data_IF_049312215871
#
_entry.id   IF_049312215871
#
_cell.length_a   1.000
_cell.length_b   1.000
_cell.length_c   1.000
_cell.angle_alpha   90.00
_cell.angle_beta   90.00
_cell.angle_gamma   90.00
#
_symmetry.space_group_name_H-M   'P 1'
#
loop_
_entity.id
_entity.type
_entity.pdbx_description
1 polymer ?
#
# COMPACT_ATOMS: atom_id res chain seq x y z
N UNK A 1 -26.42 15.84 3.43
CA UNK A 1 -26.63 15.30 4.64
C UNK A 1 -27.14 16.06 6.00
N UNK A 2 -27.61 15.96 7.12
CA UNK A 2 -28.06 16.35 8.03
C UNK A 2 -27.09 17.71 8.52
N UNK A 3 -27.08 18.49 9.13
CA UNK A 3 -26.28 19.45 9.92
C UNK A 3 -25.69 18.68 11.22
N UNK A 4 -23.93 19.39 11.04
CA UNK A 4 -23.48 18.41 12.04
C UNK A 4 -23.13 19.75 13.07
N UNK A 5 -23.83 20.53 12.99
CA UNK A 5 -23.75 21.52 14.47
C UNK A 5 -23.82 21.45 15.07
N UNK A 6 -23.36 21.38 16.32
CA UNK A 6 -23.45 21.02 17.93
C UNK A 6 -23.63 19.47 18.15
N UNK A 7 -23.08 18.64 16.99
CA UNK A 7 -23.15 16.75 17.19
C UNK A 7 -21.60 16.67 17.94
N UNK A 8 -21.67 16.04 18.31
CA UNK A 8 -20.21 14.95 19.16
C UNK A 8 -19.62 14.43 17.76
N UNK A 9 -20.39 14.41 16.62
CA UNK A 9 -19.57 13.55 15.17
C UNK A 9 -18.80 14.66 14.69
N UNK A 10 -19.02 16.22 14.30
CA UNK A 10 -18.65 17.04 14.40
C UNK A 10 -17.47 17.46 14.69
N UNK A 11 -17.33 17.39 16.25
CA UNK A 11 -16.19 17.51 17.50
C UNK A 11 -15.01 16.34 16.99
N UNK A 12 -15.63 15.01 16.84
CA UNK A 12 -14.78 13.29 16.15
C UNK A 12 -14.33 13.89 14.96
N UNK A 13 -14.86 14.04 13.79
CA UNK A 13 -14.44 14.65 12.63
C UNK A 13 -13.07 15.28 12.75
N UNK A 14 -13.35 16.81 13.38
CA UNK A 14 -12.24 17.62 13.90
C UNK A 14 -11.12 17.29 14.03
N UNK A 15 -11.39 16.01 15.54
CA UNK A 15 -10.58 15.45 16.38
C UNK A 15 -9.71 14.66 15.28
N UNK A 16 -10.41 13.64 14.32
CA UNK A 16 -9.57 12.78 13.54
C UNK A 16 -9.08 13.74 12.24
N UNK A 17 -9.57 14.90 11.64
CA UNK A 17 -8.53 15.42 10.76
C UNK A 17 -7.32 16.19 11.36
N UNK A 18 -7.35 16.47 12.72
CA UNK A 18 -6.03 17.25 13.13
C UNK A 18 -5.12 16.31 13.79
N UNK A 19 -5.50 15.23 14.18
CA UNK A 19 -4.68 13.72 13.89
C UNK A 19 -4.03 13.20 12.97
N UNK A 20 -5.01 13.43 12.22
CA UNK A 20 -4.51 12.47 10.66
C UNK A 20 -3.31 13.61 10.00
N UNK A 21 -3.74 14.91 10.42
CA UNK A 21 -2.82 16.11 9.32
C UNK A 21 -1.82 16.06 10.29
N UNK A 22 -1.23 15.62 11.60
CA UNK A 22 -0.35 15.49 12.13
C UNK A 22 0.56 14.46 12.15
N UNK A 23 -0.12 13.30 11.89
CA UNK A 23 0.63 12.18 11.55
C UNK A 23 1.08 11.84 10.55
N UNK A 24 0.74 12.32 9.21
CA UNK A 24 1.06 12.80 7.95
C UNK A 24 2.85 13.52 7.99
N UNK A 25 2.70 14.27 8.96
CA UNK A 25 3.38 15.14 9.35
C UNK A 25 4.62 14.71 9.80
N UNK A 26 4.24 13.59 10.66
CA UNK A 26 5.45 13.42 11.51
C UNK A 26 6.18 12.16 10.82
N UNK A 27 5.01 11.54 10.15
CA UNK A 27 5.43 10.39 8.96
C UNK A 27 6.29 10.77 7.76
N UNK A 28 6.02 12.24 7.98
CA UNK A 28 7.13 12.87 6.67
C UNK A 28 8.71 12.98 7.45
N UNK A 29 8.46 13.18 8.50
CA UNK A 29 9.64 13.53 9.42
C UNK A 29 10.45 11.86 9.76
N UNK A 30 9.57 10.95 9.81
CA UNK A 30 10.30 9.85 9.86
C UNK A 30 11.07 9.09 8.76
N UNK A 31 10.31 9.52 7.62
CA UNK A 31 10.67 8.95 6.29
C UNK A 31 12.27 9.78 5.97
N UNK A 32 12.34 10.96 6.48
CA UNK A 32 13.57 11.82 6.42
C UNK A 32 14.85 11.22 7.54
N UNK A 33 14.10 10.77 8.69
CA UNK A 33 15.21 9.58 9.48
C UNK A 33 15.84 8.89 8.80
N UNK A 34 14.55 7.75 8.82
CA UNK A 34 14.90 6.57 7.47
C UNK A 34 15.58 6.57 6.33
N UNK A 35 15.35 7.63 5.69
CA UNK A 35 16.22 7.97 4.29
C UNK A 35 18.12 8.13 4.68
N UNK A 36 18.26 9.28 6.13
CA UNK A 36 19.67 8.91 6.75
C UNK A 36 20.58 7.59 7.28
N UNK A 37 19.51 7.28 7.35
CA UNK A 37 20.01 6.24 8.40
C UNK A 37 20.04 4.66 7.22
N UNK A 38 20.04 5.15 5.90
CA UNK A 38 19.90 4.45 4.92
C UNK A 38 18.55 3.01 4.79
N UNK A 39 17.55 2.98 5.68
CA UNK A 39 16.47 2.64 5.04
C UNK A 39 15.61 3.18 4.20
N UNK A 40 16.03 3.21 2.80
CA UNK A 40 15.21 3.15 1.91
C UNK A 40 13.67 3.22 1.83
N UNK A 41 13.94 1.80 1.97
CA UNK A 41 12.33 0.99 1.42
C UNK A 41 11.37 1.66 2.74
N UNK A 42 11.57 1.90 4.19
CA UNK A 42 10.94 2.15 5.15
C UNK A 42 10.44 3.83 5.00
N UNK A 43 11.66 4.85 4.34
CA UNK A 43 11.67 6.11 3.98
C UNK A 43 10.43 6.26 2.49
N UNK A 44 10.03 5.17 1.58
CA UNK A 44 9.41 5.28 1.13
C UNK A 44 7.61 4.66 1.38
N UNK A 45 7.89 3.75 2.40
CA UNK A 45 6.54 3.16 3.11
C UNK A 45 6.37 4.48 3.98
N UNK A 46 6.78 5.17 4.83
CA UNK A 46 6.35 6.48 5.52
C UNK A 46 6.07 7.31 5.07
N UNK A 47 6.33 7.26 3.80
CA UNK A 47 5.60 8.49 2.78
C UNK A 47 4.63 8.57 2.19
N UNK A 48 4.53 6.89 1.59
CA UNK A 48 3.02 6.23 1.29
C UNK A 48 2.11 6.54 2.04
N UNK A 49 2.60 6.21 3.47
CA UNK A 49 1.65 6.01 4.91
C UNK A 49 1.35 7.85 4.77
N UNK A 50 1.94 8.73 4.91
CA UNK A 50 1.83 10.18 4.74
C UNK A 50 0.95 10.61 3.87
N UNK A 51 0.72 9.87 2.69
CA UNK A 51 -0.44 10.27 1.47
C UNK A 51 -1.10 9.97 1.26
N UNK A 52 -1.72 8.69 2.46
CA UNK A 52 -3.17 7.56 2.87
C UNK A 52 -3.61 9.15 3.63
N UNK A 53 -2.52 9.39 4.84
CA UNK A 53 -3.22 9.93 6.10
C UNK A 53 -3.53 11.18 5.19
N UNK A 54 -2.98 11.86 4.55
CA UNK A 54 -3.47 13.07 3.66
C UNK A 54 -4.84 12.81 3.28
N UNK A 55 -5.56 12.14 2.42
CA UNK A 55 -6.50 11.19 2.14
C UNK A 55 -7.66 11.55 2.87
N UNK A 56 -7.30 10.31 4.07
CA UNK A 56 -8.10 10.39 5.01
C UNK A 56 -8.47 11.94 5.95
N UNK A 57 -7.45 12.65 6.25
CA UNK A 57 -7.68 14.16 6.78
C UNK A 57 -8.64 14.83 5.55
N UNK A 58 -8.82 14.95 4.29
CA UNK A 58 -9.27 15.49 3.24
C UNK A 58 -10.52 14.75 3.58
N UNK A 59 -11.07 13.28 3.85
CA UNK A 59 -12.30 12.98 3.72
C UNK A 59 -12.94 13.16 4.76
N UNK A 60 -12.62 13.16 6.01
CA UNK A 60 -13.26 14.12 7.43
C UNK A 60 -13.22 15.63 6.84
N UNK A 61 -12.25 16.44 6.40
CA UNK A 61 -12.57 17.81 6.31
C UNK A 61 -13.71 17.67 5.25
N UNK A 62 -13.68 17.32 4.55
CA UNK A 62 -15.02 17.45 3.19
C UNK A 62 -16.21 16.77 4.13
N UNK A 63 -16.56 16.12 4.78
CA UNK A 63 -17.91 15.83 5.65
C UNK A 63 -18.10 17.49 6.68
N UNK A 64 -16.93 17.71 7.12
CA UNK A 64 -17.11 19.40 8.15
C UNK A 64 -17.83 19.87 7.20
N UNK A 65 -17.15 20.12 5.86
CA UNK A 65 -17.59 21.40 4.89
C UNK A 65 -19.02 21.24 4.34
N UNK A 66 -19.07 19.68 4.32
CA UNK A 66 -20.99 19.68 3.74
C UNK A 66 -21.86 19.28 4.93
N UNK A 67 -21.21 19.15 6.32
CA UNK A 67 -22.44 19.10 7.12
C UNK A 67 -22.39 20.14 8.09
N UNK A 68 -21.47 21.78 7.63
CA UNK A 68 -21.39 23.04 7.91
C UNK A 68 -22.57 23.81 7.19
N UNK A 69 -23.39 23.09 5.57
CA UNK A 69 -23.95 23.93 5.47
C UNK A 69 -23.66 25.28 4.63
N UNK A 70 -22.66 25.62 4.03
CA UNK A 70 -22.41 26.87 4.03
C UNK A 70 -22.00 28.61 5.16
N UNK A 71 -22.02 27.88 6.44
CA UNK A 71 -21.88 28.48 7.44
C UNK A 71 -19.66 28.47 7.42
N UNK A 72 -19.37 29.25 6.69
CA UNK A 72 -17.94 29.07 6.21
C UNK A 72 -17.44 30.67 5.96
N UNK A 73 -16.35 30.92 6.63
CA UNK A 73 -15.43 30.50 7.53
C UNK A 73 -16.12 29.92 9.22
N UNK A 74 -15.83 28.77 9.49
CA UNK A 74 -16.28 27.82 10.89
C UNK A 74 -14.95 27.45 11.85
N UNK A 75 -15.37 27.93 13.09
CA UNK A 75 -14.25 27.17 14.13
C UNK A 75 -14.65 26.26 14.50
N UNK A 76 -14.19 25.38 14.34
CA UNK A 76 -14.94 24.00 16.05
C UNK A 76 -13.61 23.90 17.09
N UNK A 77 -14.17 24.13 18.07
CA UNK A 77 -13.27 24.22 19.70
C UNK A 77 -12.93 22.73 19.16
N UNK A 78 -11.88 21.91 19.82
CA UNK A 78 -11.65 20.41 19.94
C UNK A 78 -10.77 20.84 21.47
N UNK A 79 -10.99 19.23 22.46
CA UNK A 79 -10.03 19.02 23.35
C UNK A 79 -9.38 17.84 23.24
N UNK A 80 -8.58 17.27 22.75
CA UNK A 80 -7.90 16.19 22.72
C UNK A 80 -6.22 16.50 22.44
N UNK A 81 -5.43 15.01 23.59
CA UNK A 81 -4.20 15.38 23.12
C UNK A 81 -3.61 14.40 21.93
N UNK A 82 -2.37 14.91 21.19
CA UNK A 82 -1.50 14.38 20.40
C UNK A 82 -0.18 14.24 20.70
N UNK A 83 0.17 13.17 19.95
CA UNK A 83 1.25 12.29 20.54
C UNK A 83 2.69 13.28 19.47
N UNK A 84 3.77 13.18 20.82
CA UNK A 84 4.99 13.91 20.46
C UNK A 84 6.13 13.05 20.88
N UNK A 85 6.38 12.14 19.46
CA UNK A 85 7.93 11.31 19.28
C UNK A 85 8.98 11.48 17.83
N UNK A 86 10.04 11.50 18.13
CA UNK A 86 11.45 11.28 17.21
C UNK A 86 12.22 11.10 17.59
N UNK A 87 12.91 10.02 16.85
CA UNK A 87 14.04 9.51 17.33
C UNK A 87 14.62 8.47 16.26
N UNK A 88 15.09 7.38 16.50
CA UNK A 88 15.74 6.94 14.76
C UNK A 88 14.72 6.08 14.30
N UNK A 89 14.98 5.30 13.67
CA UNK A 89 14.04 4.89 12.42
C UNK A 89 13.13 3.23 13.37
N UNK A 90 13.67 2.57 14.24
CA UNK A 90 13.40 2.05 15.16
C UNK A 90 12.13 2.72 15.87
N UNK A 91 12.43 3.46 16.71
CA UNK A 91 11.79 4.29 18.04
C UNK A 91 10.71 5.28 17.17
N UNK A 92 10.84 5.39 15.62
CA UNK A 92 9.67 6.22 15.08
C UNK A 92 8.39 4.99 14.56
N UNK A 93 9.18 4.06 13.70
CA UNK A 93 8.52 2.72 13.87
C UNK A 93 7.34 2.52 14.60
N UNK A 94 7.94 2.54 15.66
CA UNK A 94 7.46 1.94 16.88
C UNK A 94 6.38 3.22 17.84
N UNK A 95 6.62 4.03 17.52
CA UNK A 95 5.85 4.96 17.88
C UNK A 95 4.69 5.73 17.04
N UNK A 96 5.06 5.23 15.54
CA UNK A 96 3.67 5.22 14.69
C UNK A 96 2.75 3.83 14.58
N UNK A 97 3.70 2.47 14.67
CA UNK A 97 2.41 1.73 15.19
C UNK A 97 1.63 1.66 16.30
N UNK A 98 2.26 2.43 17.43
CA UNK A 98 1.28 2.73 18.43
C UNK A 98 0.22 3.55 18.38
N UNK A 99 0.42 4.63 17.44
CA UNK A 99 -0.89 5.80 16.90
C UNK A 99 -1.88 5.26 16.51
N UNK A 100 -1.48 4.48 14.96
CA UNK A 100 -2.14 3.62 14.56
C UNK A 100 -2.82 2.32 15.22
N UNK A 101 -2.14 1.72 16.31
CA UNK A 101 -3.21 0.93 17.08
C UNK A 101 -4.23 1.79 17.58
N UNK A 102 -4.35 2.95 18.43
CA UNK A 102 -4.95 3.84 19.30
C UNK A 102 -5.98 4.10 18.31
N UNK A 103 -6.00 4.40 16.86
CA UNK A 103 -6.71 5.02 16.18
C UNK A 103 -7.77 3.74 15.66
N UNK A 104 -6.97 2.58 14.84
CA UNK A 104 -8.13 1.51 14.99
C UNK A 104 -8.86 0.53 15.50
N UNK A 105 -8.20 0.48 16.98
CA UNK A 105 -8.95 -0.10 18.22
C UNK A 105 -9.68 0.77 19.38
N UNK A 106 -9.40 2.15 19.33
CA UNK A 106 -10.18 3.03 20.38
C UNK A 106 -10.69 3.77 19.39
N UNK A 107 -10.09 4.81 18.91
CA UNK A 107 -10.65 5.82 18.13
C UNK A 107 -11.88 5.77 17.23
N UNK A 108 -11.18 6.11 15.94
CA UNK A 108 -12.38 5.20 15.43
C UNK A 108 -13.06 4.41 15.37
N UNK A 109 -13.26 3.14 15.59
CA UNK A 109 -14.63 2.60 16.13
C UNK A 109 -15.72 3.49 17.07
N UNK A 110 -14.91 4.28 18.31
CA UNK A 110 -15.98 4.64 19.01
C UNK A 110 -16.43 5.63 18.00
N UNK A 111 -15.93 6.63 16.90
CA UNK A 111 -16.35 7.65 16.64
C UNK A 111 -17.50 7.55 15.10
N UNK A 112 -17.39 5.89 15.01
CA UNK A 112 -18.10 5.46 13.75
C UNK A 112 -19.39 5.30 14.64
N UNK A 113 -19.31 4.51 15.97
CA UNK A 113 -20.82 4.43 16.40
C UNK A 113 -21.18 5.99 16.85
N UNK A 114 -20.64 6.86 17.49
CA UNK A 114 -20.89 8.05 17.60
C UNK A 114 -22.10 8.40 16.59
N UNK A 115 -21.20 8.61 15.01
CA UNK A 115 -21.87 8.74 14.14
C UNK A 115 -23.31 8.19 13.66
N UNK A 116 -22.95 6.89 13.89
CA UNK A 116 -24.42 6.02 13.52
C UNK A 116 -25.31 6.25 14.45
N UNK A 117 -24.87 6.35 15.64
CA UNK A 117 -26.33 6.99 17.03
C UNK A 117 -26.48 8.40 16.93
N UNK A 118 -25.82 9.28 15.95
CA UNK A 118 -26.29 10.72 15.91
C UNK A 118 -26.99 10.46 14.16
N UNK A 119 -27.14 9.49 13.41
CA UNK A 119 -27.92 8.95 12.05
C UNK A 119 -27.25 9.72 11.23
N UNK A 120 -25.57 9.69 11.16
CA UNK A 120 -24.77 10.11 10.27
C UNK A 120 -24.12 8.53 9.73
N UNK A 121 -24.64 7.85 8.89
CA UNK A 121 -24.38 6.63 8.29
C UNK A 121 -23.24 6.44 7.48
N UNK A 122 -23.29 7.23 6.80
CA UNK A 122 -21.65 7.76 5.67
C UNK A 122 -21.03 8.06 5.92
N UNK A 123 -20.66 8.70 7.53
CA UNK A 123 -19.32 9.19 8.86
C UNK A 123 -19.36 7.80 8.86
N UNK A 124 -19.75 7.28 9.62
CA UNK A 124 -19.75 5.67 10.49
C UNK A 124 -18.90 5.21 9.57
N UNK A 125 -19.45 4.88 8.76
CA UNK A 125 -18.83 4.13 7.25
C UNK A 125 -17.48 4.24 6.90
N UNK A 126 -17.12 5.56 7.25
CA UNK A 126 -16.12 6.37 6.20
C UNK A 126 -14.80 5.74 7.87
N UNK A 127 -15.29 6.12 8.85
CA UNK A 127 -14.43 6.37 10.39
C UNK A 127 -14.19 4.49 10.45
N UNK A 128 -15.04 3.41 9.90
CA UNK A 128 -14.55 2.07 10.06
C UNK A 128 -13.93 1.90 8.55
N UNK A 129 -14.44 2.38 7.73
CA UNK A 129 -13.19 1.84 6.61
C UNK A 129 -11.82 2.66 6.89
N UNK A 130 -11.79 3.46 7.31
CA UNK A 130 -10.33 4.20 7.55
C UNK A 130 -9.72 3.39 8.72
N UNK A 131 -10.23 3.10 9.68
CA UNK A 131 -10.00 1.98 10.74
C UNK A 131 -9.31 0.33 9.85
N UNK A 132 -10.03 -0.07 9.15
CA UNK A 132 -9.32 -1.00 8.43
C UNK A 132 -7.91 -0.68 7.56
N UNK A 133 -7.64 0.59 7.19
CA UNK A 133 -6.69 0.62 6.79
C UNK A 133 -5.16 1.33 7.98
N UNK A 134 -5.84 1.79 8.84
CA UNK A 134 -4.98 1.92 9.77
C UNK A 134 -4.38 0.58 10.62
N UNK A 135 -4.93 -0.52 10.71
CA UNK A 135 -4.78 -1.80 11.38
C UNK A 135 -4.21 -2.20 10.20
N UNK A 136 -3.77 -1.93 8.96
CA UNK A 136 -2.51 -2.35 7.87
C UNK A 136 -1.74 -1.49 8.09
N UNK A 137 -1.78 -0.27 8.15
CA UNK A 137 -0.34 0.32 8.40
C UNK A 137 0.17 -0.08 9.79
N UNK A 138 -0.25 0.05 11.13
CA UNK A 138 0.33 -0.58 12.10
C UNK A 138 0.99 -2.11 11.92
N UNK A 139 0.51 -3.14 11.20
CA UNK A 139 0.91 -4.19 10.89
C UNK A 139 2.51 -4.40 10.02
N UNK A 140 1.99 -3.31 9.26
CA UNK A 140 3.34 -2.96 8.36
C UNK A 140 3.98 -2.25 8.59
N UNK A 141 4.26 -1.45 10.06
CA UNK A 141 5.20 -0.55 10.82
C UNK A 141 5.80 -1.55 12.13
N UNK A 142 5.17 -2.38 12.70
CA UNK A 142 5.32 -3.68 13.32
C UNK A 142 6.27 -4.46 12.86
N UNK A 143 5.89 -5.10 11.47
CA UNK A 143 6.89 -6.01 10.22
C UNK A 143 8.17 -5.28 10.43
N UNK A 144 8.13 -4.05 9.82
CA UNK A 144 9.53 -3.02 9.69
C UNK A 144 10.38 -3.16 10.96
N UNK A 145 9.71 -2.84 11.98
CA UNK A 145 10.58 -2.53 12.99
C UNK A 145 10.93 -3.92 13.38
N UNK A 146 10.36 -5.12 13.69
CA UNK A 146 10.92 -6.29 13.87
C UNK A 146 12.08 -7.08 12.71
N UNK A 147 11.71 -6.08 11.57
CA UNK A 147 12.79 -6.67 10.45
C UNK A 147 14.32 -5.74 11.26
N UNK A 148 14.12 -4.48 11.63
CA UNK A 148 15.73 -3.83 12.25
C UNK A 148 16.07 -4.57 13.33
N UNK A 149 14.86 -5.08 14.45
CA UNK A 149 15.32 -5.43 15.87
C UNK A 149 16.33 -6.76 15.23
N UNK A 150 15.90 -7.82 14.19
CA UNK A 150 16.37 -9.03 13.94
C UNK A 150 17.45 -8.93 12.62
N UNK A 151 17.90 -7.53 12.34
CA UNK A 151 19.36 -7.79 11.30
C UNK A 151 18.46 -8.04 10.38
N UNK A 152 17.24 -8.18 9.84
CA UNK A 152 16.52 -9.08 8.50
C UNK A 152 16.02 -7.64 7.69
N UNK A 153 16.43 -6.46 7.49
CA UNK A 153 16.28 -5.73 6.47
C UNK A 153 16.83 -5.92 5.43
N UNK A 154 18.28 -6.25 5.40
CA UNK A 154 19.07 -6.25 4.16
C UNK A 154 19.82 -7.68 4.21
N UNK A 155 19.22 -8.87 4.97
CA UNK A 155 19.53 -10.22 4.88
C UNK A 155 18.14 -10.91 5.65
N UNK A 156 18.28 -12.47 5.05
CA UNK A 156 17.61 -13.54 5.00
C UNK A 156 17.85 -15.11 5.24
N UNK A 157 17.27 -15.50 5.96
CA UNK A 157 17.75 -16.92 6.13
C UNK A 157 18.00 -18.07 4.87
N UNK A 158 16.99 -17.47 3.61
CA UNK A 158 16.76 -18.49 2.17
C UNK A 158 17.27 -17.03 1.79
N UNK A 159 17.52 -17.63 0.54
CA UNK A 159 18.33 -17.00 -1.00
C UNK A 159 17.10 -15.97 -1.38
N UNK A 160 16.85 -14.62 -1.50
CA UNK A 160 15.85 -14.05 -1.99
C UNK A 160 16.32 -13.19 -3.62
N UNK A 161 15.11 -12.64 -3.77
CA UNK A 161 15.26 -11.60 -4.84
C UNK A 161 15.46 -9.95 -4.31
N UNK A 162 16.86 -9.64 -4.58
CA UNK A 162 16.73 -8.19 -4.10
C UNK A 162 16.70 -7.14 -5.09
N UNK A 163 15.73 -6.63 -5.05
CA UNK A 163 15.31 -4.84 -6.36
C UNK A 163 15.96 -3.99 -5.42
N UNK A 164 17.03 -3.14 -6.45
CA UNK A 164 17.18 -2.09 -6.28
C UNK A 164 16.24 -1.39 -6.70
N UNK A 165 15.63 -0.05 -5.47
CA UNK A 165 14.74 0.47 -5.90
C UNK A 165 15.27 1.95 -6.70
N UNK A 166 16.55 1.98 -7.03
CA UNK A 166 16.87 3.17 -7.78
C UNK A 166 17.14 3.09 -9.29
N UNK A 167 17.65 1.92 -9.75
CA UNK A 167 17.71 1.45 -11.12
C UNK A 167 17.08 0.20 -11.40
N UNK A 168 16.61 -0.59 -10.47
CA UNK A 168 15.41 -1.71 -11.00
C UNK A 168 16.79 -3.16 -10.90
N UNK A 169 18.07 -3.22 -10.93
CA UNK A 169 18.90 -3.78 -11.12
C UNK A 169 18.12 -4.99 -10.30
N UNK A 170 18.21 -6.60 -10.11
CA UNK A 170 18.00 -7.31 -9.24
C UNK A 170 19.35 -8.47 -8.96
N UNK A 171 19.56 -8.71 -7.81
CA UNK A 171 20.32 -9.88 -7.15
C UNK A 171 19.56 -10.98 -6.50
N UNK A 172 20.38 -12.03 -6.52
CA UNK A 172 19.57 -13.04 -5.82
C UNK A 172 20.33 -13.70 -5.15
N UNK A 173 20.20 -13.54 -3.70
CA UNK A 173 21.37 -14.48 -2.52
C UNK A 173 20.52 -13.76 -0.48
N UNK A 174 21.38 -14.18 -0.10
CA UNK A 174 20.83 -14.18 1.32
C UNK A 174 21.11 -12.47 2.20
N UNK A 175 22.12 -11.85 1.30
CA UNK A 175 21.55 -10.64 1.80
C UNK A 175 21.89 -9.81 0.14
N UNK A 176 21.39 -8.36 0.84
CA UNK A 176 21.54 -7.06 -0.06
C UNK A 176 23.00 -6.73 -0.75
N UNK A 177 23.26 -7.00 -2.19
CA UNK A 177 24.42 -6.33 -1.89
C UNK A 177 25.35 -5.04 -1.06
N UNK A 178 26.08 -5.26 -0.97
CA UNK A 178 27.06 -3.94 0.33
C UNK A 178 26.85 -2.41 -0.22
N UNK A 179 26.93 -2.27 -1.52
CA UNK A 179 26.97 -1.36 -2.31
C UNK A 179 25.63 -1.07 -2.67
N UNK A 180 24.88 -1.25 -2.67
CA UNK A 180 23.41 -0.95 -2.89
C UNK A 180 22.65 -0.95 -1.44
N UNK A 181 22.08 0.35 -1.03
CA UNK A 181 21.95 0.64 0.00
C UNK A 181 20.35 1.18 -0.48
N UNK A 182 19.70 0.99 -1.53
CA UNK A 182 18.48 1.23 -1.94
C UNK A 182 17.58 -0.25 -2.48
N UNK A 183 17.63 -0.74 -0.97
CA UNK A 183 17.28 -2.75 -1.93
C UNK A 183 15.72 -3.04 -1.38
N UNK A 184 14.58 -3.27 -2.24
CA UNK A 184 13.44 -4.24 -1.60
C UNK A 184 13.77 -6.01 -1.73
N UNK A 185 13.39 -6.44 -1.36
CA UNK A 185 12.41 -7.65 -1.13
C UNK A 185 11.40 -7.99 -2.44
N UNK A 186 12.03 -8.41 -3.39
CA UNK A 186 11.05 -8.79 -4.39
C UNK A 186 10.08 -10.18 -4.03
N UNK A 187 9.34 -10.03 -2.48
CA UNK A 187 8.68 -11.34 -2.49
C UNK A 187 7.60 -11.19 -3.80
N UNK A 188 7.81 -12.30 -4.74
CA UNK A 188 6.37 -12.99 -5.57
C UNK A 188 6.37 -11.65 -6.85
N UNK A 189 7.22 -12.14 -7.80
CA UNK A 189 6.66 -11.87 -9.23
C UNK A 189 6.77 -13.17 -9.76
N UNK A 190 6.96 -14.29 -9.14
CA UNK A 190 7.36 -15.49 -9.63
C UNK A 190 5.73 -16.19 -9.66
N UNK A 191 4.57 -16.31 -8.85
CA UNK A 191 3.95 -16.99 -9.21
C UNK A 191 2.68 -16.16 -10.15
N UNK A 192 2.84 -14.96 -10.02
CA UNK A 192 1.61 -14.50 -10.96
C UNK A 192 2.21 -14.30 -12.65
N UNK A 193 3.32 -13.89 -12.28
CA UNK A 193 3.82 -14.05 -13.79
C UNK A 193 3.72 -15.76 -14.43
N UNK A 194 4.45 -16.67 -13.47
CA UNK A 194 4.51 -17.96 -13.56
C UNK A 194 3.11 -18.19 -14.28
N UNK A 195 1.98 -17.73 -13.44
CA UNK A 195 0.60 -18.29 -13.90
C UNK A 195 0.14 -17.08 -15.21
N UNK A 196 0.49 -16.25 -15.73
CA UNK A 196 0.50 -15.59 -17.21
C UNK A 196 1.29 -16.29 -18.10
N UNK A 197 2.56 -16.57 -17.47
CA UNK A 197 3.36 -17.29 -18.89
C UNK A 197 2.20 -18.62 -18.56
N UNK A 198 2.30 -19.51 -18.10
CA UNK A 198 1.49 -20.46 -18.30
C UNK A 198 -0.24 -20.61 -18.99
N UNK A 199 -0.56 -19.72 -18.63
CA UNK A 199 -1.91 -19.19 -19.48
C UNK A 199 -1.66 -18.63 -20.78
N UNK A 200 -0.91 -17.71 -21.10
CA UNK A 200 -0.27 -17.57 -22.43
C UNK A 200 0.07 -18.59 -23.58
N UNK A 201 1.01 -19.78 -22.69
CA UNK A 201 1.37 -21.04 -23.18
C UNK A 201 0.48 -21.95 -23.48
N UNK A 202 -0.76 -22.22 -22.26
CA UNK A 202 -2.14 -23.13 -22.66
C UNK A 202 -2.79 -22.80 -23.77
N UNK A 203 -2.88 -20.97 -23.94
CA UNK A 203 -3.39 -20.60 -25.31
C UNK A 203 -2.63 -20.78 -26.21
N UNK A 204 -1.68 -20.35 -26.27
CA UNK A 204 -0.93 -20.76 -27.81
C UNK A 204 -0.91 -21.94 -28.18
N UNK A 205 -0.82 -23.11 -27.25
CA UNK A 205 -1.05 -24.65 -27.21
C UNK A 205 -2.42 -25.10 -27.80
N UNK A 206 -3.24 -24.68 -27.53
CA UNK A 206 -4.81 -24.88 -27.94
C UNK A 206 -4.73 -24.37 -29.76
N UNK A 207 -4.33 -23.05 -29.81
CA UNK A 207 -4.26 -22.31 -30.86
C UNK A 207 -3.56 -23.02 -31.91
N UNK A 208 -2.50 -23.85 -31.72
CA UNK A 208 -2.21 -24.60 -32.65
C UNK A 208 -2.52 -26.43 -32.68
N UNK A 209 -3.48 -26.37 -31.76
CA UNK A 209 -3.92 -27.78 -32.09
C UNK A 209 -5.14 -27.44 -32.69
N UNK A 210 -6.37 -26.05 -32.59
CA UNK A 210 -6.99 -25.88 -33.56
C UNK A 210 -6.50 -25.46 -34.82
N UNK A 211 -5.63 -25.13 -35.02
CA UNK A 211 -5.22 -24.96 -36.63
C UNK A 211 -4.67 -26.70 -37.01
N UNK A 212 -4.44 -27.49 -36.36
CA UNK A 212 -4.23 -28.85 -36.62
C UNK A 212 -5.00 -29.22 -37.08
N UNK A 213 -6.18 -29.56 -36.59
CA UNK A 213 -7.31 -29.80 -36.80
C UNK A 213 -8.21 -29.41 -38.10
N UNK A 214 -8.02 -28.15 -38.10
CA UNK A 214 -8.51 -27.25 -39.10
C UNK A 214 -7.59 -28.11 -40.63
N UNK A 215 -6.37 -28.18 -40.87
CA UNK A 215 -5.93 -28.10 -41.74
C UNK A 215 -5.43 -29.98 -41.82
N UNK A 216 -6.41 -30.59 -40.93
CA UNK A 216 -6.66 -32.29 -41.27
C UNK A 216 -7.90 -32.37 -41.79
N UNK A 217 -9.05 -31.04 -42.29
CA UNK A 217 -10.02 -30.91 -42.63
C UNK A 217 -10.23 -30.48 -43.84
N UNK A 218 -8.83 -30.09 -44.33
CA UNK A 218 -8.96 -29.10 -46.21
C UNK A 218 -7.54 -29.81 -46.91
N UNK A 219 -8.60 -30.85 -47.93
CA UNK A 219 -8.03 -30.99 -49.07
C UNK A 219 -8.10 -29.90 -49.87
N UNK A 220 -6.75 -28.85 -49.63
CA UNK A 220 -6.48 -27.87 -50.58
C UNK A 220 -5.03 -27.79 -50.26
N UNK A 221 -4.20 -28.24 -52.13
CA UNK A 221 -2.81 -27.79 -51.20
C UNK A 221 -1.99 -26.37 -51.11
N UNK A 222 -2.34 -25.34 -50.23
CA UNK A 222 -1.85 -24.39 -50.54
C UNK A 222 -0.84 -23.43 -48.82
N UNK A 223 -0.85 -24.74 -47.85
CA UNK A 223 -0.77 -24.86 -46.18
C UNK A 223 0.71 -24.33 -46.38
N UNK A 224 1.96 -24.52 -47.01
CA UNK A 224 3.16 -24.53 -47.07
C UNK A 224 3.47 -23.73 -46.99
N UNK A 225 3.05 -22.23 -46.65
CA UNK A 225 3.97 -21.22 -46.26
C UNK A 225 3.64 -20.70 -45.52
N UNK A 226 2.88 -21.26 -44.40
CA UNK A 226 2.52 -20.11 -43.03
C UNK A 226 3.28 -21.47 -42.38
N UNK A 227 3.67 -22.73 -42.28
CA UNK A 227 4.69 -23.55 -41.23
C UNK A 227 6.03 -23.21 -41.37
N UNK A 228 6.68 -21.86 -42.45
CA UNK A 228 7.70 -21.95 -42.32
C UNK A 228 8.15 -20.50 -41.21
N UNK A 229 7.12 -20.02 -41.19
CA UNK A 229 7.04 -18.56 -40.57
C UNK A 229 7.33 -19.00 -38.71
N UNK A 230 6.53 -20.02 -38.23
CA UNK A 230 6.41 -20.62 -36.66
C UNK A 230 7.53 -20.82 -36.67
N UNK A 231 8.14 -21.79 -37.09
CA UNK A 231 9.58 -21.78 -36.76
C UNK A 231 10.68 -21.47 -36.11
N UNK A 232 10.72 -20.10 -36.82
CA UNK A 232 11.78 -19.22 -36.82
C UNK A 232 11.24 -18.31 -35.22
N UNK A 233 10.52 -18.06 -34.86
CA UNK A 233 9.96 -17.61 -33.75
C UNK A 233 10.48 -18.41 -32.42
N UNK A 234 10.16 -19.90 -32.71
CA UNK A 234 10.86 -21.09 -31.65
C UNK A 234 12.08 -20.86 -31.33
N UNK A 235 13.15 -20.15 -31.98
CA UNK A 235 14.58 -20.10 -31.52
C UNK A 235 14.85 -18.44 -31.14
N UNK A 236 13.71 -17.64 -30.80
CA UNK A 236 14.42 -16.56 -30.01
C UNK A 236 13.40 -16.71 -28.61
N UNK A 237 12.62 -17.43 -28.51
CA UNK A 237 11.96 -17.65 -26.98
C UNK A 237 12.89 -18.24 -25.79
N UNK A 238 13.80 -19.13 -26.40
CA UNK A 238 14.09 -20.24 -25.34
C UNK A 238 15.98 -19.60 -25.65
N UNK A 239 16.17 -18.80 -26.09
CA UNK A 239 18.34 -18.12 -25.11
C UNK A 239 17.91 -16.83 -24.66
#
# INVERSE_FOLDING_TARGET
MKSLKNTKTMENLMKAFAGESQARTRYNFYASVANKEGYRQIEAIFNETADNEKEHAKRFYKFLLEGLNGELPASIMINADYPVAYGNTLDNLKAAAAGENEEWTKLYPEFAKVAKEEGFDEIAAAFTKIAEVEQRHEARYKKLAENIENNKVFNKDEKVLWKCRNCGYVHEGNSAPENVRHVLIQKHFSKCWQKIINLCILKFILSLKYISSVAKTSKSGNFTRICFCILRTKKFLTS
#
